data_IF_875318359793
#
_entry.id   IF_875318359793
#
_cell.length_a   1.000
_cell.length_b   1.000
_cell.length_c   1.000
_cell.angle_alpha   90.00
_cell.angle_beta   90.00
_cell.angle_gamma   90.00
#
_symmetry.space_group_name_H-M   'P 1'
#
loop_
_entity.id
_entity.type
_entity.pdbx_description
1 polymer ?
#
# COMPACT_ATOMS: atom_id res chain seq x y z
N UNK A 1 -13.70 1.65 -12.69
CA UNK A 1 -13.05 1.98 -11.45
C UNK A 1 -11.78 0.93 -10.83
N UNK A 2 -10.96 0.79 -11.06
CA UNK A 2 -9.97 -0.57 -10.76
C UNK A 2 -10.13 -0.39 -8.53
N UNK A 3 -10.85 -0.96 -8.35
CA UNK A 3 -11.00 -1.72 -7.18
C UNK A 3 -9.39 -2.34 -6.20
N UNK A 4 -8.71 -1.74 -5.59
CA UNK A 4 -7.61 -2.89 -5.29
C UNK A 4 -7.86 -3.10 -3.93
N UNK A 5 -7.55 -4.43 -3.25
CA UNK A 5 -7.71 -4.59 -1.23
C UNK A 5 -6.30 -4.01 -0.64
N UNK A 6 -6.23 -3.47 0.51
CA UNK A 6 -5.38 -3.32 0.86
C UNK A 6 -4.76 -4.66 1.54
N UNK A 7 -3.16 -5.03 0.98
CA UNK A 7 -2.70 -6.08 2.01
C UNK A 7 -2.63 -6.24 3.04
N UNK A 8 -2.64 -5.04 4.10
CA UNK A 8 -3.01 -5.08 5.47
C UNK A 8 -3.91 -5.03 6.16
N UNK A 9 -4.88 -4.52 5.50
CA UNK A 9 -6.47 -4.37 6.55
C UNK A 9 -7.46 -5.11 5.41
N UNK A 10 -7.21 -5.13 4.22
CA UNK A 10 -8.75 -5.97 3.60
C UNK A 10 -9.26 -4.59 3.11
N UNK A 11 -9.06 -3.17 2.99
CA UNK A 11 -10.39 -2.30 2.79
C UNK A 11 -9.41 -1.93 1.46
N UNK A 12 -10.79 -1.21 1.03
CA UNK A 12 -10.79 -1.00 -0.89
C UNK A 12 -9.95 0.20 -0.76
N UNK A 13 -8.98 0.34 -1.44
CA UNK A 13 -8.10 1.22 -2.10
C UNK A 13 -8.61 2.02 -3.26
N UNK A 14 -8.49 3.21 -3.52
CA UNK A 14 -8.49 3.64 -4.75
C UNK A 14 -7.44 4.58 -5.30
N UNK A 15 -7.17 4.21 -6.25
CA UNK A 15 -5.67 4.61 -6.91
C UNK A 15 -5.05 5.85 -7.52
N UNK A 16 -5.11 6.30 -6.03
CA UNK A 16 -4.72 8.43 -5.82
C UNK A 16 -3.74 8.00 -5.46
N UNK A 17 -3.63 7.62 -4.26
CA UNK A 17 -2.69 7.40 -3.32
C UNK A 17 -1.70 6.28 -2.77
N UNK A 18 -0.78 6.50 -2.28
CA UNK A 18 0.33 5.52 -1.89
C UNK A 18 0.37 5.30 -0.47
N UNK A 19 -1.35 5.40 0.09
CA UNK A 19 -1.06 5.23 1.47
C UNK A 19 -2.51 4.59 1.83
N UNK A 20 -2.61 3.56 2.40
CA UNK A 20 -4.47 3.33 2.55
C UNK A 20 -4.62 4.06 4.17
N UNK A 21 -5.68 4.89 3.65
CA UNK A 21 -6.32 5.57 4.20
C UNK A 21 -7.09 5.44 5.65
N UNK A 22 -7.46 3.91 5.72
CA UNK A 22 -8.02 2.99 6.67
C UNK A 22 -6.88 2.61 7.90
N UNK A 23 -6.03 2.30 7.46
CA UNK A 23 -5.09 2.20 8.65
C UNK A 23 -3.54 2.69 8.69
N UNK A 24 -3.75 3.71 7.50
CA UNK A 24 -2.50 4.78 7.49
C UNK A 24 -1.23 3.82 6.90
N UNK A 25 -1.36 2.64 6.73
CA UNK A 25 -0.36 1.90 5.91
C UNK A 25 0.35 1.97 4.11
N UNK A 26 1.59 2.20 4.11
CA UNK A 26 2.14 2.82 3.01
C UNK A 26 2.22 1.45 1.98
N UNK A 27 1.29 1.67 1.22
CA UNK A 27 1.33 0.50 -0.02
C UNK A 27 1.72 1.07 -1.24
N UNK A 28 2.50 0.26 -2.10
CA UNK A 28 3.58 0.12 -3.57
C UNK A 28 2.46 -0.14 -4.65
N UNK A 29 2.30 0.35 -6.10
CA UNK A 29 1.49 -0.41 -6.99
C UNK A 29 3.30 -1.14 -7.59
N UNK A 30 3.02 -2.44 -7.64
CA UNK A 30 3.47 -3.70 -8.45
C UNK A 30 2.89 -3.51 -9.90
N UNK A 31 3.18 -2.89 -11.21
CA UNK A 31 2.93 -2.56 -12.28
C UNK A 31 3.07 -4.26 -12.70
N UNK A 32 3.78 -5.27 -12.70
CA UNK A 32 4.47 -6.19 -13.03
C UNK A 32 3.33 -7.44 -12.85
N UNK A 33 2.83 -7.32 -11.28
CA UNK A 33 1.78 -7.88 -10.67
C UNK A 33 0.36 -7.30 -10.75
N UNK A 34 0.74 -6.02 -11.83
CA UNK A 34 -1.26 -5.23 -11.59
C UNK A 34 -1.46 -5.30 -9.98
N UNK A 35 -0.91 -5.09 -9.07
CA UNK A 35 -1.61 -5.30 -7.54
C UNK A 35 -0.68 -4.42 -6.52
N UNK A 36 -1.37 -4.13 -5.69
CA UNK A 36 -0.49 -3.46 -4.40
C UNK A 36 0.02 -4.33 -3.82
N UNK A 37 1.11 -4.24 -3.11
CA UNK A 37 1.86 -4.43 -1.61
C UNK A 37 2.25 -3.81 -0.72
N UNK A 38 2.23 -4.09 0.40
CA UNK A 38 3.12 -3.28 1.41
C UNK A 38 4.29 -2.48 1.13
N UNK A 39 4.49 -1.45 1.40
CA UNK A 39 5.59 -0.83 1.59
C UNK A 39 5.92 -0.79 3.02
N UNK A 40 6.28 -1.62 3.72
CA UNK A 40 6.50 -1.89 4.84
C UNK A 40 6.90 -3.00 5.91
N UNK A 41 7.24 -4.24 5.12
CA UNK A 41 7.93 -4.79 5.75
C UNK A 41 9.21 -4.94 5.91
N UNK A 42 9.82 -4.15 7.44
CA UNK A 42 11.24 -4.10 7.57
C UNK A 42 11.73 -2.92 7.47
N UNK A 43 11.65 -1.66 8.48
CA UNK A 43 13.40 -1.04 8.14
C UNK A 43 12.31 0.56 8.29
N UNK A 44 12.40 0.87 9.94
CA UNK A 44 12.66 2.91 10.14
C UNK A 44 14.44 2.73 9.53
N UNK A 45 14.37 3.13 8.61
CA UNK A 45 15.68 4.25 8.76
C UNK A 45 15.93 5.20 9.12
N UNK A 46 16.76 5.23 10.65
CA UNK A 46 17.17 6.21 11.19
C UNK A 46 17.72 6.90 10.08
N UNK A 47 17.92 7.64 9.21
CA UNK A 47 19.42 8.56 8.97
C UNK A 47 19.56 9.41 9.99
N UNK A 48 21.03 8.64 10.77
CA UNK A 48 21.91 8.88 11.77
C UNK A 48 22.61 9.75 10.75
#
# INVERSE_FOLDING_TARGET
MKLFDCPNCGHRLYFENAQCLNCSSLVLYDPEQAKFVLSGEGGVLPCG
#
